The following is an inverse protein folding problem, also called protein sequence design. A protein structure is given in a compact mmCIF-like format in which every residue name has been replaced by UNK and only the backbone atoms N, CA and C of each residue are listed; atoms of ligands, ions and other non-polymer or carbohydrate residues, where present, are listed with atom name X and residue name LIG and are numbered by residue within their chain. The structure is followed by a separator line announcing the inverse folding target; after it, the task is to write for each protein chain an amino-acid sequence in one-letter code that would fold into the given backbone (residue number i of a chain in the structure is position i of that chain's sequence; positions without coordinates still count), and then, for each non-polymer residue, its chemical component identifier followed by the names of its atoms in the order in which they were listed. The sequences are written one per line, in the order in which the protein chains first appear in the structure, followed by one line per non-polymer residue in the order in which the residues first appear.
data_IF_242067310209
#
_entry.id   IF_242067310209
#
_cell.length_a   1.000
_cell.length_b   1.000
_cell.length_c   1.000
_cell.angle_alpha   90.00
_cell.angle_beta   90.00
_cell.angle_gamma   90.00
#
_symmetry.space_group_name_H-M   'P 1'
#
loop_
_entity.id
_entity.type
_entity.pdbx_description
1 polymer ?
#
# COMPACT_ATOMS: atom_id res chain seq x y z
N UNK A 1 0.96 1.46 14.70
CA UNK A 1 -0.74 1.86 14.61
C UNK A 1 -1.18 0.93 13.75
N UNK A 2 -0.06 0.13 12.48
CA UNK A 2 -0.68 -1.13 11.36
C UNK A 2 -0.13 -2.29 11.73
N UNK A 3 0.58 -2.48 13.25
CA UNK A 3 1.23 -3.82 13.32
C UNK A 3 0.38 -4.82 13.51
N UNK A 4 -0.56 -4.50 14.67
CA UNK A 4 -1.63 -5.18 14.56
C UNK A 4 -2.50 -5.96 14.17
N UNK A 5 -2.89 -5.21 12.79
CA UNK A 5 -3.53 -5.74 11.45
C UNK A 5 -2.80 -6.48 10.89
N UNK A 6 -1.35 -6.12 10.54
CA UNK A 6 -0.74 -7.31 9.92
C UNK A 6 -0.28 -8.67 10.24
N UNK A 7 -0.47 -8.50 11.94
CA UNK A 7 -0.15 -9.38 12.83
C UNK A 7 -1.70 -10.87 12.77
N UNK A 8 -2.68 -10.18 12.91
CA UNK A 8 -3.84 -11.09 12.80
C UNK A 8 -3.87 -11.51 10.95
N UNK A 9 -3.41 -11.51 9.95
CA UNK A 9 -3.26 -11.21 8.49
C UNK A 9 -1.77 -12.20 8.44
N UNK A 10 -0.87 -12.36 9.48
CA UNK A 10 0.15 -13.31 9.26
C UNK A 10 1.01 -12.63 8.46
N UNK A 11 1.06 -11.11 8.10
CA UNK A 11 1.80 -10.70 7.48
C UNK A 11 3.47 -10.55 8.27
N UNK A 12 4.59 -10.54 7.98
CA UNK A 12 5.92 -10.38 8.90
C UNK A 12 6.05 -9.09 8.68
N UNK A 13 6.56 -8.35 10.18
CA UNK A 13 6.82 -6.92 10.38
C UNK A 13 7.93 -6.42 9.25
N UNK A 14 9.07 -7.30 8.73
CA UNK A 14 9.57 -6.63 7.51
C UNK A 14 8.79 -6.58 6.05
N UNK A 15 7.88 -7.24 5.76
CA UNK A 15 6.72 -6.38 4.46
C UNK A 15 5.72 -5.15 4.78
N UNK A 16 6.06 -4.66 6.36
CA UNK A 16 5.14 -3.33 6.44
C UNK A 16 6.36 -2.10 6.13
N UNK A 17 5.73 -1.45 4.99
CA UNK A 17 6.11 -0.24 5.33
C UNK A 17 5.11 0.70 5.01
N UNK A 18 5.34 1.79 6.31
CA UNK A 18 4.56 2.62 6.77
C UNK A 18 5.21 3.74 7.77
N UNK A 19 4.34 4.72 8.08
CA UNK A 19 4.97 6.02 8.92
C UNK A 19 5.32 5.54 10.46
N UNK A 20 6.16 6.05 10.69
CA UNK A 20 6.20 5.68 11.99
C UNK A 20 6.44 6.71 13.00
N UNK A 21 5.67 6.49 13.92
CA UNK A 21 4.80 7.63 15.06
C UNK A 21 6.00 7.70 15.90
N UNK A 22 6.60 9.07 16.21
CA UNK A 22 7.50 8.68 17.30
C UNK A 22 6.84 9.50 18.51
N UNK A 23 7.48 9.36 19.58
CA UNK A 23 6.82 9.27 21.18
C UNK A 23 8.12 9.33 22.22
N UNK A 24 8.10 10.42 23.03
CA UNK A 24 8.77 10.53 23.94
C UNK A 24 8.61 9.35 25.33
N UNK A 25 9.67 9.65 26.46
CA UNK A 25 9.81 8.56 27.32
C UNK A 25 8.15 9.35 28.20
N UNK A 26 7.26 10.39 27.80
CA UNK A 26 6.31 10.50 29.03
C UNK A 26 4.92 10.19 27.78
N UNK A 27 5.11 9.68 26.75
CA UNK A 27 4.26 9.45 26.04
C UNK A 27 3.32 10.31 25.07
N UNK A 28 4.36 11.47 25.10
CA UNK A 28 4.13 12.98 24.19
C UNK A 28 4.35 12.83 22.90
N UNK A 29 3.98 13.02 22.03
CA UNK A 29 4.00 13.16 20.50
C UNK A 29 4.93 13.72 20.09
N UNK A 30 6.04 13.42 19.39
CA UNK A 30 7.19 14.08 19.30
C UNK A 30 7.65 14.18 17.55
N UNK A 31 6.18 13.45 17.03
CA UNK A 31 6.57 13.49 15.24
C UNK A 31 6.40 12.28 14.80
N UNK A 32 6.37 12.24 13.44
CA UNK A 32 7.04 10.98 12.81
C UNK A 32 8.46 10.58 12.19
N UNK A 33 8.95 9.53 11.64
CA UNK A 33 9.98 9.45 11.23
C UNK A 33 10.27 9.55 9.82
N UNK A 34 10.70 10.30 9.09
CA UNK A 34 10.48 11.64 8.14
C UNK A 34 11.96 10.64 6.90
N UNK A 35 12.35 9.97 7.36
CA UNK A 35 13.03 8.74 6.27
C UNK A 35 12.28 8.02 5.72
N UNK A 36 11.20 7.48 6.64
CA UNK A 36 10.10 6.67 5.96
C UNK A 36 9.61 7.16 4.49
N UNK A 37 9.93 5.95 3.54
CA UNK A 37 9.33 6.62 2.14
C UNK A 37 7.79 7.05 2.46
N UNK A 38 6.86 6.60 3.11
CA UNK A 38 5.71 6.81 3.31
C UNK A 38 5.44 8.07 4.13
N UNK A 39 6.45 8.63 4.59
CA UNK A 39 6.21 9.92 5.55
C UNK A 39 6.08 11.18 4.60
N UNK A 40 5.96 10.78 2.97
CA UNK A 40 5.98 12.34 1.88
C UNK A 40 4.93 11.76 0.89
N UNK A 41 4.42 12.72 0.19
CA UNK A 41 3.87 11.77 -1.22
C UNK A 41 4.88 11.07 -2.21
N UNK A 42 3.82 10.59 -2.93
CA UNK A 42 4.71 9.23 -3.68
C UNK A 42 5.22 8.25 -2.69
N UNK A 43 5.27 8.23 -1.55
CA UNK A 43 5.82 7.54 -0.88
C UNK A 43 5.20 5.65 -0.81
N UNK A 44 4.09 5.09 -1.40
CA UNK A 44 3.93 4.12 -1.86
C UNK A 44 4.59 3.76 -3.18
N UNK A 45 4.61 4.40 -3.77
CA UNK A 45 5.21 4.04 -5.18
C UNK A 45 7.02 4.18 -4.71
N UNK A 46 7.38 4.57 -3.77
CA UNK A 46 9.27 4.78 -3.63
C UNK A 46 8.86 3.40 -2.89
N UNK A 47 7.88 2.65 -1.76
CA UNK A 47 8.03 1.08 -1.38
C UNK A 47 8.32 0.33 -2.20
N UNK A 48 6.99 0.29 -3.48
CA UNK A 48 6.44 -0.80 -4.21
C UNK A 48 7.82 -0.56 -5.26
N UNK A 49 8.63 0.38 -6.02
CA UNK A 49 10.22 0.16 -6.58
C UNK A 49 11.08 0.14 -5.56
N UNK A 50 11.05 -0.13 -4.14
CA UNK A 50 12.12 -0.42 -3.70
C UNK A 50 12.34 -2.04 -3.52
N UNK A 51 10.75 -2.54 -3.38
CA UNK A 51 10.68 -3.81 -2.67
C UNK A 51 10.87 -4.98 -3.96
N UNK A 52 10.76 -4.37 -5.56
CA UNK A 52 10.94 -4.74 -6.46
C UNK A 52 12.03 -5.17 -6.77
N UNK A 53 13.06 -3.67 -6.75
CA UNK A 53 14.61 -3.66 -6.37
C UNK A 53 15.29 -4.94 -5.69
N UNK A 54 14.78 -5.17 -4.17
CA UNK A 54 15.19 -5.71 -3.51
C UNK A 54 14.80 -7.44 -3.79
N UNK A 55 13.98 -7.34 -3.79
CA UNK A 55 13.03 -9.08 -4.14
C UNK A 55 13.58 -9.20 -5.93
N UNK A 56 13.56 -8.50 -6.61
CA UNK A 56 13.57 -9.13 -8.26
C UNK A 56 12.10 -9.33 -8.93
N UNK A 57 11.36 -9.26 -8.27
CA UNK A 57 10.08 -9.37 -8.74
C UNK A 57 9.70 -9.21 -10.30
N UNK A 58 9.23 -9.85 -11.04
CA UNK A 58 8.98 -9.76 -12.25
C UNK A 58 7.46 -9.17 -12.50
N UNK A 59 6.83 -9.32 -11.92
CA UNK A 59 5.52 -8.76 -11.57
C UNK A 59 4.95 -8.28 -9.58
N UNK A 60 4.51 -6.96 -10.22
CA UNK A 60 3.88 -6.23 -8.94
C UNK A 60 2.34 -5.86 -8.66
N UNK A 61 1.48 -6.35 -7.83
CA UNK A 61 0.00 -6.14 -8.02
C UNK A 61 -0.25 -4.83 -6.67
N UNK A 62 -0.83 -3.77 -6.99
CA UNK A 62 -0.71 -2.84 -6.26
C UNK A 62 -2.42 -3.01 -5.87
N UNK A 63 -2.88 -3.10 -4.27
CA UNK A 63 -4.14 -2.56 -4.19
C UNK A 63 -4.55 -2.04 -3.43
N UNK A 64 -5.32 -0.86 -3.70
CA UNK A 64 -6.21 0.02 -2.82
C UNK A 64 -7.19 0.91 -3.21
N UNK A 65 -7.56 1.70 -2.21
CA UNK A 65 -8.85 2.89 -3.13
C UNK A 65 -8.48 3.81 -3.33
N UNK A 66 -7.14 4.61 -2.84
CA UNK A 66 -6.74 6.09 -3.14
C UNK A 66 -5.60 5.99 -4.18
N UNK A 67 -6.00 7.47 -4.32
CA UNK A 67 -4.72 8.36 -5.37
C UNK A 67 -3.52 7.48 -4.89
N UNK A 68 -3.19 7.63 -3.85
CA UNK A 68 -1.49 7.39 -3.84
C UNK A 68 -1.30 5.94 -3.72
N UNK A 69 -2.76 5.05 -3.85
CA UNK A 69 -2.16 4.22 -4.46
C UNK A 69 -2.17 3.82 -5.49
N UNK A 70 -2.79 4.17 -6.49
CA UNK A 70 -2.96 3.80 -8.52
C UNK A 70 -1.57 4.92 -8.76
N UNK A 71 -1.15 5.69 -7.81
CA UNK A 71 0.39 6.54 -8.39
C UNK A 71 1.78 5.54 -7.90
N UNK A 72 1.21 4.45 -7.25
CA UNK A 72 1.64 3.02 -7.43
C UNK A 72 2.60 2.37 -8.73
N UNK A 73 1.63 2.74 -9.62
CA UNK A 73 1.96 2.46 -11.24
C UNK A 73 3.02 3.24 -11.72
N UNK A 74 3.82 4.44 -11.12
CA UNK A 74 4.68 5.12 -11.58
C UNK A 74 5.57 4.06 -12.20
N UNK A 75 6.61 4.17 -12.84
CA UNK A 75 7.64 3.65 -14.33
C UNK A 75 8.30 2.80 -13.08
N UNK A 76 8.85 1.08 -13.24
CA UNK A 76 9.46 0.80 -12.35
C UNK A 76 8.69 0.09 -11.05
N UNK A 77 7.60 0.71 -10.70
CA UNK A 77 6.56 0.45 -9.36
C UNK A 77 5.82 -0.93 -10.09
N UNK A 78 4.47 -0.48 -9.59
CA UNK A 78 3.39 -1.65 -9.79
C UNK A 78 3.40 -2.05 -11.18
N UNK A 79 2.75 -3.45 -11.55
CA UNK A 79 1.90 -3.69 -12.93
C UNK A 79 0.80 -3.61 -13.30
N UNK A 80 -0.12 -3.73 -12.22
CA UNK A 80 -0.82 -3.86 -12.11
C UNK A 80 -1.88 -2.63 -10.92
N UNK A 81 -2.86 -2.24 -11.24
CA UNK A 81 -3.40 -1.79 -9.87
C UNK A 81 -5.20 -2.00 -10.11
N UNK A 82 -5.44 -2.66 -8.75
CA UNK A 82 -7.06 -2.80 -8.41
C UNK A 82 -7.13 -1.95 -7.78
N UNK A 83 -8.00 -1.61 -7.75
CA UNK A 83 -8.93 -0.31 -7.37
C UNK A 83 -10.15 -1.06 -6.33
N UNK A 84 -10.11 -0.96 -4.95
CA UNK A 84 -10.84 -1.70 -4.23
C UNK A 84 -11.90 -1.03 -3.56
N UNK A 85 -13.44 -0.76 -3.65
CA UNK A 85 -14.07 0.24 -4.03
C UNK A 85 -15.15 -0.22 -2.95
N UNK A 86 -14.60 -1.28 -2.07
CA UNK A 86 -15.59 -2.11 -1.27
C UNK A 86 -16.42 -0.97 -0.05
N UNK A 87 -15.26 -0.53 0.43
CA UNK A 87 -15.78 0.80 1.41
C UNK A 87 -15.93 2.11 0.79
N UNK A 88 -15.23 2.80 -0.68
CA UNK A 88 -15.74 4.04 -0.88
C UNK A 88 -15.15 3.65 -2.11
N UNK A 89 -15.98 4.16 -3.33
CA UNK A 89 -15.80 4.39 -4.81
C UNK A 89 -15.26 5.63 -4.64
N UNK A 90 -14.10 5.95 -5.86
CA UNK A 90 -13.85 7.34 -5.94
C UNK A 90 -13.64 7.08 -7.44
N UNK A 91 -14.11 8.06 -7.98
CA UNK A 91 -14.53 7.89 -9.84
C UNK A 91 -13.14 8.54 -9.94
N UNK A 92 -12.57 8.88 -9.68
CA UNK A 92 -11.56 9.37 -10.36
C UNK A 92 -10.24 8.10 -10.05
N UNK A 93 -10.26 7.51 -9.01
CA UNK A 93 -9.48 6.50 -9.37
C UNK A 93 -9.72 5.29 -9.60
N UNK A 94 -11.03 4.65 -9.43
CA UNK A 94 -11.54 3.79 -10.39
C UNK A 94 -11.81 3.62 -11.80
N UNK A 95 -11.71 5.02 -12.47
CA UNK A 95 -11.59 5.28 -13.82
C UNK A 95 -10.45 5.16 -14.32
N UNK A 96 -9.49 5.17 -13.56
CA UNK A 96 -7.97 4.80 -13.77
C UNK A 96 -6.94 3.45 -13.23
N UNK A 97 -8.17 2.55 -12.93
CA UNK A 97 -7.47 1.36 -12.69
C UNK A 97 -7.94 0.04 -13.51
N UNK A 98 -7.01 -0.93 -13.48
CA UNK A 98 -7.03 -1.86 -14.33
C UNK A 98 -7.79 -2.80 -13.70
N UNK A 99 -8.35 -2.94 -13.07
CA UNK A 99 -9.85 -3.63 -12.31
C UNK A 99 -10.11 -2.97 -10.78
N UNK A 100 -11.77 -3.08 -11.60
CA UNK A 100 -12.11 -2.62 -9.94
C UNK A 100 -13.12 -3.38 -8.94
N UNK A 101 -13.32 -3.81 -7.85
CA UNK A 101 -13.79 -4.98 -7.28
C UNK A 101 -14.40 -4.12 -5.87
N UNK A 102 -15.41 -4.95 -5.73
CA UNK A 102 -16.22 -3.84 -4.60
C UNK A 102 -16.10 -5.11 -3.32
N UNK A 103 -15.74 -6.43 -3.71
CA UNK A 103 -15.43 -7.60 -2.47
C UNK A 103 -13.79 -8.46 -2.73
N UNK A 104 -13.69 -8.71 -1.65
CA UNK A 104 -12.56 -9.51 -1.82
C UNK A 104 -12.62 -10.84 -2.53
N UNK A 105 -14.00 -11.15 -2.09
CA UNK A 105 -14.30 -12.86 -3.15
C UNK A 105 -13.90 -12.58 -4.49
N UNK A 106 -14.11 -11.81 -5.07
CA UNK A 106 -13.96 -11.62 -6.43
C UNK A 106 -12.20 -11.37 -7.37
N UNK A 107 -11.36 -11.78 -5.99
CA UNK A 107 -10.44 -11.49 -6.33
C UNK A 107 -9.56 -13.32 -5.69
N UNK A 108 -10.46 -13.11 -5.13
CA UNK A 108 -10.19 -15.04 -4.33
C UNK A 108 -10.32 -15.85 -5.85
N UNK A 109 -11.83 -15.57 -6.08
CA UNK A 109 -12.50 -16.64 -7.16
C UNK A 109 -11.49 -16.55 -8.34
N UNK A 110 -10.62 -15.43 -8.45
CA UNK A 110 -9.72 -15.50 -9.73
C UNK A 110 -8.89 -15.93 -9.64
N UNK A 111 -8.08 -16.59 -8.30
CA UNK A 111 -6.52 -17.52 -8.21
C UNK A 111 -7.39 -19.14 -7.89
N UNK A 112 -8.18 -19.65 -8.10
CA UNK A 112 -8.85 -21.03 -8.45
C UNK A 112 -8.74 -21.04 -9.27
#
# INVERSE_FOLDING_TARGET
MINPVASILEIPPENIFANQLLFGSSGEFLGFDANEPTSRSGGKATAVMQIRKVHGYKRLVMIGDGATDLEARKPGGADLFICYAGIQLREAVASKSDWLVFNFKDLINTLE
#
